data_IF_494328979490
#
_entry.id   IF_494328979490
#
_cell.length_a   1.000
_cell.length_b   1.000
_cell.length_c   1.000
_cell.angle_alpha   90.00
_cell.angle_beta   90.00
_cell.angle_gamma   90.00
#
_symmetry.space_group_name_H-M   'P 1'
#
loop_
_entity.id
_entity.type
_entity.pdbx_description
1 polymer ?
#
# COMPACT_ATOMS: atom_id res chain seq x y z
N UNK A 1 11.45 4.91 -17.30
CA UNK A 1 11.07 4.12 -15.93
C UNK A 1 10.48 4.62 -15.26
N UNK A 2 9.49 4.01 -14.43
CA UNK A 2 9.31 4.59 -13.06
C UNK A 2 10.09 4.51 -11.96
N UNK A 3 10.58 5.19 -10.90
CA UNK A 3 11.27 5.38 -9.92
C UNK A 3 10.40 3.51 -9.10
N UNK A 4 11.17 2.49 -9.08
CA UNK A 4 10.02 1.33 -8.65
C UNK A 4 9.93 1.26 -7.13
N UNK A 5 11.12 1.76 -5.96
CA UNK A 5 10.76 1.94 -4.55
C UNK A 5 9.79 2.92 -4.34
N UNK A 6 9.45 4.21 -4.96
CA UNK A 6 8.59 4.99 -5.10
C UNK A 6 7.05 4.36 -5.77
N UNK A 7 6.97 3.85 -6.38
CA UNK A 7 5.58 3.42 -7.30
C UNK A 7 5.23 2.46 -6.20
N UNK A 8 6.12 1.46 -5.60
CA UNK A 8 5.75 0.65 -4.61
C UNK A 8 5.03 1.15 -3.20
N UNK A 9 5.81 2.01 -2.58
CA UNK A 9 5.09 3.02 -2.00
C UNK A 9 4.01 3.71 -2.01
N UNK A 10 3.61 4.39 -3.25
CA UNK A 10 2.88 5.29 -3.29
C UNK A 10 1.85 3.99 -3.60
N UNK A 11 1.95 3.06 -4.36
CA UNK A 11 0.85 1.88 -4.47
C UNK A 11 0.38 1.43 -3.62
N UNK A 12 0.98 1.14 -1.92
CA UNK A 12 0.54 0.83 -0.78
C UNK A 12 -0.08 2.29 -0.52
N UNK A 13 0.34 3.23 -0.39
CA UNK A 13 -0.25 4.46 0.18
C UNK A 13 -1.99 4.86 -0.29
N UNK A 14 -1.55 4.77 -1.71
CA UNK A 14 -3.01 5.14 -2.71
C UNK A 14 -4.07 3.78 -2.66
N UNK A 15 -3.90 2.94 -2.22
CA UNK A 15 -4.41 1.75 -1.46
C UNK A 15 -5.43 1.52 -0.13
N UNK A 16 -4.61 1.80 1.21
CA UNK A 16 -4.39 1.95 2.53
C UNK A 16 -4.90 3.14 3.18
N UNK A 17 -4.42 4.13 2.06
CA UNK A 17 -5.00 5.13 2.68
C UNK A 17 -6.46 5.59 2.97
N UNK A 18 -6.64 6.52 4.64
CA UNK A 18 -7.96 6.30 5.31
C UNK A 18 -9.13 4.56 4.87
N UNK A 19 -8.37 3.85 4.84
CA UNK A 19 -8.81 2.10 4.99
C UNK A 19 -9.23 1.76 3.91
N UNK A 20 -9.10 2.57 2.19
CA UNK A 20 -9.56 2.76 1.57
C UNK A 20 -10.99 3.14 1.05
N UNK A 21 -11.28 3.59 2.18
CA UNK A 21 -13.02 4.24 2.26
C UNK A 21 -13.18 5.65 1.72
N UNK A 22 -11.97 5.97 0.26
CA UNK A 22 -11.75 6.80 -0.13
C UNK A 22 -11.82 6.52 -1.64
N UNK A 23 -13.30 7.28 -2.07
CA UNK A 23 -14.00 7.49 -3.67
C UNK A 23 -12.62 6.91 -4.67
N UNK A 24 -11.66 8.03 -4.43
CA UNK A 24 -10.10 7.31 -5.44
C UNK A 24 -9.52 6.25 -5.33
N UNK A 25 -9.44 5.28 -4.33
CA UNK A 25 -8.34 4.27 -3.63
C UNK A 25 -7.98 3.44 -5.14
N UNK A 26 -6.20 3.36 -4.65
CA UNK A 26 -6.26 3.01 -5.84
C UNK A 26 -6.25 1.09 -5.85
N UNK A 27 -7.30 0.88 -6.19
CA UNK A 27 -7.82 -0.44 -5.93
C UNK A 27 -7.61 -1.66 -6.69
N UNK A 28 -7.23 -1.24 -8.09
CA UNK A 28 -6.44 -1.85 -9.41
C UNK A 28 -5.34 -1.15 -9.42
N UNK A 29 -4.25 -2.22 -10.20
CA UNK A 29 -3.07 -1.78 -10.71
C UNK A 29 -2.16 -2.70 -11.34
N UNK A 30 -1.78 -1.89 -12.18
CA UNK A 30 -1.25 -2.41 -13.98
C UNK A 30 0.39 -2.90 -13.09
N UNK A 31 0.86 -4.02 -13.55
CA UNK A 31 2.40 -3.78 -13.19
C UNK A 31 2.66 -4.59 -14.61
N UNK A 32 4.14 -4.03 -14.95
CA UNK A 32 4.90 -4.27 -16.01
C UNK A 32 5.42 -5.96 -15.71
N UNK A 33 5.50 -6.80 -16.60
CA UNK A 33 5.74 -8.31 -16.38
C UNK A 33 6.93 -8.49 -15.83
N UNK A 34 8.43 -7.73 -16.36
CA UNK A 34 9.61 -8.09 -16.03
C UNK A 34 10.00 -7.50 -14.64
N UNK A 35 8.92 -6.61 -13.76
CA UNK A 35 9.09 -6.36 -12.24
C UNK A 35 8.24 -6.92 -11.59
N UNK A 36 7.21 -7.48 -11.70
CA UNK A 36 5.92 -8.03 -11.06
C UNK A 36 5.98 -8.86 -10.03
N UNK A 37 6.93 -9.98 -10.18
CA UNK A 37 7.25 -10.68 -8.77
C UNK A 37 8.02 -9.77 -7.35
N UNK A 38 8.38 -9.14 -8.02
CA UNK A 38 9.62 -8.07 -6.91
C UNK A 38 8.30 -7.02 -6.43
N UNK A 39 7.60 -6.53 -7.30
CA UNK A 39 6.94 -5.71 -7.18
C UNK A 39 5.78 -6.51 -5.70
N UNK A 40 4.96 -7.54 -6.12
CA UNK A 40 4.24 -8.19 -5.45
C UNK A 40 5.21 -8.38 -3.71
N UNK A 41 5.97 -9.16 -3.95
CA UNK A 41 7.18 -9.16 -2.60
C UNK A 41 6.95 -7.96 -1.55
N UNK A 42 7.45 -6.95 -2.37
CA UNK A 42 7.38 -5.63 -1.99
C UNK A 42 6.24 -5.09 -1.49
N UNK A 43 5.29 -5.02 -2.31
CA UNK A 43 3.71 -4.63 -1.66
C UNK A 43 3.35 -5.22 -0.75
N UNK A 44 3.40 -6.51 -0.66
CA UNK A 44 3.08 -7.51 0.40
C UNK A 44 4.15 -7.53 1.99
N UNK A 45 5.39 -7.15 2.04
CA UNK A 45 5.86 -6.88 2.82
C UNK A 45 5.48 -5.32 3.37
N UNK A 46 5.00 -4.26 2.88
CA UNK A 46 4.65 -3.23 3.29
C UNK A 46 2.90 -3.34 3.65
N UNK A 47 2.09 -4.18 3.37
CA UNK A 47 1.25 -4.54 3.73
C UNK A 47 1.00 -5.52 4.89
N UNK A 48 2.09 -6.29 5.16
CA UNK A 48 2.16 -6.76 6.61
C UNK A 48 2.88 -6.00 7.95
N UNK A 49 3.95 -4.69 7.49
CA UNK A 49 3.84 -3.79 8.37
C UNK A 49 2.70 -2.96 8.81
N UNK A 50 1.69 -3.10 8.08
CA UNK A 50 1.17 -2.24 8.50
C UNK A 50 -0.20 -2.61 9.81
N UNK A 51 -0.11 -1.26 11.20
CA UNK A 51 -0.69 -1.84 11.84
C UNK A 51 -2.43 -1.15 11.98
N UNK A 52 -2.69 -2.29 12.19
CA UNK A 52 -4.38 -2.11 12.16
C UNK A 52 -4.63 -2.07 13.82
N UNK A 53 -5.57 -1.15 14.09
CA UNK A 53 -6.22 -1.08 15.72
C UNK A 53 -6.87 0.26 15.88
N UNK A 54 -6.76 0.81 17.27
CA UNK A 54 -7.35 1.28 17.71
C UNK A 54 -6.93 3.08 17.65
N UNK A 55 -7.86 3.95 16.51
CA UNK A 55 -7.32 5.21 15.95
C UNK A 55 -6.70 6.16 17.02
N UNK A 56 -6.57 6.07 18.32
CA UNK A 56 -6.15 6.70 19.35
C UNK A 56 -4.88 6.15 20.04
N UNK A 57 -4.58 4.76 19.55
CA UNK A 57 -3.19 4.34 19.90
C UNK A 57 -2.15 4.81 19.14
N UNK A 58 -1.66 5.39 19.71
CA UNK A 58 0.16 6.05 19.43
C UNK A 58 0.64 4.81 18.62
N UNK A 59 0.90 4.64 17.07
CA UNK A 59 1.63 3.84 16.35
C UNK A 59 0.61 3.19 15.44
N UNK A 60 -0.55 2.85 15.92
CA UNK A 60 -1.53 2.48 14.31
C UNK A 60 -1.35 3.15 13.21
N UNK A 61 -1.99 2.30 12.21
CA UNK A 61 -1.67 3.07 11.17
C UNK A 61 -2.92 3.11 10.48
N UNK A 62 -4.12 2.17 10.85
CA UNK A 62 -5.35 2.29 10.31
C UNK A 62 -6.27 1.79 11.54
N UNK A 63 -7.25 2.29 11.33
CA UNK A 63 -8.29 2.21 12.33
C UNK A 63 -9.31 1.50 11.41
N UNK A 64 -10.49 1.51 12.44
CA UNK A 64 -11.50 0.99 11.22
C UNK A 64 -12.15 1.62 10.18
#
# INVERSE_FOLDING_TARGET
DADFDKAVELAHHALFFNQGQRCCAGSRMYIHEHVYDEFIEKAKAHALRRIVGDPFKKGVNQGP
#
